data_IF_499639135437
#
_entry.id   IF_499639135437
#
_cell.length_a   1.000
_cell.length_b   1.000
_cell.length_c   1.000
_cell.angle_alpha   90.00
_cell.angle_beta   90.00
_cell.angle_gamma   90.00
#
_symmetry.space_group_name_H-M   'P 1'
#
loop_
_entity.id
_entity.type
_entity.pdbx_description
1 polymer ?
#
# COMPACT_ATOMS: atom_id res chain seq x y z
N UNK A 1 -0.20 -25.62 -43.46
CA UNK A 1 -1.04 -25.97 -42.50
C UNK A 1 -0.67 -25.32 -41.61
N UNK A 2 -2.14 -25.03 -40.06
CA UNK A 2 -2.71 -24.14 -39.67
C UNK A 2 -1.56 -24.14 -38.24
N UNK A 3 -1.42 -22.73 -38.29
CA UNK A 3 -1.33 -21.61 -36.57
C UNK A 3 -1.80 -22.73 -35.14
N UNK A 4 -0.94 -22.62 -34.54
CA UNK A 4 -1.37 -23.05 -33.15
C UNK A 4 -1.03 -22.04 -32.05
N UNK A 5 -2.23 -21.27 -32.31
CA UNK A 5 -2.14 -20.34 -31.44
C UNK A 5 -3.11 -20.54 -29.96
N UNK A 6 -1.65 -20.94 -29.13
CA UNK A 6 -2.77 -21.63 -27.51
C UNK A 6 -3.37 -20.45 -26.92
N UNK A 7 -4.12 -20.94 -27.27
CA UNK A 7 -5.90 -20.30 -26.35
C UNK A 7 -5.02 -20.95 -24.87
N UNK A 8 -4.80 -20.40 -24.32
CA UNK A 8 -5.00 -20.80 -22.23
C UNK A 8 -5.17 -19.43 -21.82
N UNK A 9 -6.17 -18.41 -22.30
CA UNK A 9 -7.44 -18.21 -21.11
C UNK A 9 -8.76 -19.09 -20.61
N UNK A 10 -8.83 -19.62 -20.37
CA UNK A 10 -10.35 -19.87 -19.52
C UNK A 10 -10.67 -20.33 -17.97
N UNK A 11 -9.62 -19.30 -17.64
CA UNK A 11 -10.23 -19.81 -16.27
C UNK A 11 -10.03 -18.40 -15.31
N UNK A 12 -10.56 -17.42 -15.90
CA UNK A 12 -11.07 -16.16 -15.12
C UNK A 12 -12.19 -16.39 -14.97
N UNK A 13 -13.85 -17.13 -15.48
CA UNK A 13 -14.87 -17.37 -15.12
C UNK A 13 -15.62 -18.39 -14.24
N UNK A 14 -15.04 -18.89 -13.46
CA UNK A 14 -16.09 -19.80 -12.29
C UNK A 14 -16.01 -19.01 -10.81
N UNK A 15 -16.18 -17.65 -10.80
CA UNK A 15 -16.57 -17.20 -9.40
C UNK A 15 -17.39 -18.32 -8.27
N UNK A 16 -16.79 -18.69 -7.37
CA UNK A 16 -18.25 -18.75 -6.65
C UNK A 16 -17.88 -17.15 -5.76
N UNK A 17 -18.68 -15.90 -5.99
CA UNK A 17 -19.27 -14.54 -4.98
C UNK A 17 -19.69 -15.41 -3.58
N UNK A 18 -18.45 -15.34 -3.04
CA UNK A 18 -19.10 -15.27 -1.57
C UNK A 18 -17.51 -14.94 -1.14
N UNK A 19 -16.82 -14.02 -0.77
CA UNK A 19 -15.96 -12.87 0.05
C UNK A 19 -16.94 -12.04 0.59
N UNK A 20 -17.48 -11.83 1.75
CA UNK A 20 -18.10 -10.91 1.93
C UNK A 20 -17.16 -9.68 2.31
N UNK A 21 -17.24 -8.50 1.22
CA UNK A 21 -16.32 -7.53 1.37
C UNK A 21 -17.34 -7.21 2.72
N UNK A 22 -16.50 -7.43 3.80
CA UNK A 22 -16.22 -7.23 5.07
C UNK A 22 -15.57 -5.60 4.77
N UNK A 23 -16.43 -4.50 5.11
CA UNK A 23 -15.69 -3.36 5.13
C UNK A 23 -14.25 -3.36 6.41
N UNK A 24 -13.42 -4.09 5.53
CA UNK A 24 -12.03 -3.75 6.69
C UNK A 24 -11.33 -2.40 6.03
N UNK A 25 -11.69 -1.62 6.47
CA UNK A 25 -11.32 0.17 6.68
C UNK A 25 -11.82 0.04 8.09
N UNK A 26 -12.46 -0.02 9.06
CA UNK A 26 -12.95 0.31 9.98
C UNK A 26 -12.43 -0.31 11.06
N UNK A 27 -12.02 -2.00 10.56
CA UNK A 27 -11.26 -2.71 12.06
C UNK A 27 -10.15 -2.74 12.73
N UNK A 28 -9.14 -1.79 11.81
CA UNK A 28 -7.55 -1.56 12.15
C UNK A 28 -6.90 0.23 12.55
N UNK A 29 -8.23 0.43 13.09
CA UNK A 29 -7.99 1.93 13.52
C UNK A 29 -7.54 2.05 14.90
N UNK A 30 -6.79 1.41 15.16
CA UNK A 30 -6.36 1.56 16.63
C UNK A 30 -6.37 2.81 17.83
N UNK A 31 -7.43 2.51 18.82
CA UNK A 31 -7.60 3.85 20.12
C UNK A 31 -6.93 3.80 20.96
N UNK A 32 -6.26 4.93 20.86
CA UNK A 32 -5.38 5.54 22.22
C UNK A 32 -5.74 5.03 23.68
N UNK A 33 -5.67 3.87 24.64
CA UNK A 33 -5.78 3.73 25.54
C UNK A 33 -5.18 4.06 26.84
N UNK A 34 -5.82 5.45 27.45
CA UNK A 34 -5.61 5.77 28.31
C UNK A 34 -4.68 5.07 29.51
N UNK A 35 -5.73 3.91 30.00
CA UNK A 35 -5.18 3.13 30.92
C UNK A 35 -4.17 1.97 30.67
N UNK A 36 -3.32 1.91 29.40
CA UNK A 36 -2.11 1.19 28.74
C UNK A 36 -1.08 1.87 29.84
N UNK A 37 -0.55 0.56 30.28
CA UNK A 37 0.67 0.44 31.19
C UNK A 37 1.74 1.79 30.41
N UNK A 38 2.11 1.97 29.63
CA UNK A 38 3.22 2.72 28.70
C UNK A 38 2.92 3.76 28.29
N UNK A 39 1.54 4.21 28.35
CA UNK A 39 1.01 5.61 27.85
C UNK A 39 0.68 6.40 29.36
N UNK A 40 0.21 5.33 30.40
CA UNK A 40 0.51 6.03 31.76
C UNK A 40 2.41 6.13 32.11
N UNK A 41 2.78 5.37 32.26
CA UNK A 41 4.50 5.35 31.84
C UNK A 41 4.96 7.07 31.88
N UNK A 42 4.58 7.08 30.29
CA UNK A 42 4.88 7.72 29.61
C UNK A 42 4.47 9.61 29.72
N UNK A 43 3.41 9.55 30.38
CA UNK A 43 2.94 10.54 30.69
C UNK A 43 3.47 10.95 32.45
N UNK A 44 3.83 9.89 33.30
CA UNK A 44 4.17 9.93 34.32
C UNK A 44 5.63 10.34 34.31
N UNK A 45 6.31 10.08 33.43
CA UNK A 45 7.91 9.91 33.84
C UNK A 45 8.51 11.07 32.38
N UNK A 46 7.79 11.50 31.11
CA UNK A 46 7.88 12.78 29.83
C UNK A 46 6.84 13.82 30.67
N UNK A 47 6.20 13.56 31.30
CA UNK A 47 5.24 14.67 31.49
C UNK A 47 4.36 15.03 30.07
N UNK A 48 3.16 15.96 30.63
CA UNK A 48 1.89 16.04 29.22
C UNK A 48 2.19 16.69 27.94
N UNK A 49 3.21 17.04 27.32
CA UNK A 49 3.74 17.73 26.07
C UNK A 49 4.03 16.69 25.49
N UNK A 50 5.09 15.39 26.13
CA UNK A 50 5.61 14.53 25.02
C UNK A 50 4.03 13.37 25.15
N UNK A 51 3.62 13.56 26.32
CA UNK A 51 2.42 12.48 25.90
C UNK A 51 1.62 13.01 24.78
N UNK A 52 1.01 14.14 24.74
CA UNK A 52 0.33 14.82 23.51
C UNK A 52 0.96 14.63 22.10
N UNK A 53 2.21 14.94 22.06
CA UNK A 53 3.19 15.01 20.57
C UNK A 53 3.08 13.23 20.61
N UNK A 54 3.13 12.36 21.57
CA UNK A 54 3.29 11.10 20.86
C UNK A 54 1.80 10.88 20.70
N UNK A 55 0.69 10.74 21.32
CA UNK A 55 -0.78 10.85 21.30
C UNK A 55 -1.02 11.25 19.32
N UNK A 56 -0.80 12.70 19.58
CA UNK A 56 -1.03 12.80 17.95
C UNK A 56 -0.22 12.22 16.59
N UNK A 57 1.17 12.17 16.74
CA UNK A 57 1.96 11.01 15.96
C UNK A 57 0.99 10.04 15.72
N UNK A 58 0.71 9.16 16.85
CA UNK A 58 -0.11 7.92 17.02
C UNK A 58 -1.38 8.06 15.75
N UNK A 59 -2.29 9.16 16.23
CA UNK A 59 -3.38 9.48 15.13
C UNK A 59 -3.14 9.88 14.04
N UNK A 60 -1.65 10.64 13.93
CA UNK A 60 -1.46 11.40 12.49
C UNK A 60 -1.26 9.24 11.59
N UNK A 61 -0.35 8.95 11.97
CA UNK A 61 -0.41 7.33 11.68
C UNK A 61 -1.60 6.75 11.70
N UNK A 62 -2.63 6.70 11.91
CA UNK A 62 -3.78 5.93 12.02
C UNK A 62 -4.95 6.40 11.08
N UNK A 63 -4.51 7.65 10.70
CA UNK A 63 -5.49 8.59 9.98
C UNK A 63 -4.80 8.26 8.47
N UNK A 64 -3.70 8.17 7.83
CA UNK A 64 -2.90 8.11 7.01
C UNK A 64 -2.72 6.35 6.51
N UNK A 65 -2.09 5.35 7.23
CA UNK A 65 -2.07 4.15 6.86
C UNK A 65 -2.40 3.24 8.12
N UNK A 66 -3.97 2.98 8.61
CA UNK A 66 -4.01 1.97 9.98
C UNK A 66 -3.49 0.95 10.03
N UNK A 67 -3.30 -0.02 8.65
CA UNK A 67 -3.03 -1.35 8.06
C UNK A 67 -1.61 -1.37 8.21
N UNK A 68 -0.90 -0.71 8.06
CA UNK A 68 0.70 0.03 7.77
C UNK A 68 1.74 -0.08 8.57
N UNK A 69 0.85 1.75 9.21
CA UNK A 69 1.88 1.92 10.39
C UNK A 69 3.32 2.39 10.19
N UNK A 70 3.70 2.33 8.63
CA UNK A 70 4.85 2.37 7.94
C UNK A 70 4.99 3.51 7.02
N UNK A 71 6.26 4.56 6.78
CA UNK A 71 5.82 4.99 5.60
C UNK A 71 5.77 4.50 4.76
N UNK A 72 4.81 4.99 3.72
CA UNK A 72 4.59 4.35 2.78
C UNK A 72 5.29 4.69 1.07
N UNK A 73 6.64 4.14 0.83
CA UNK A 73 7.01 4.94 -0.33
C UNK A 73 6.50 5.60 -1.24
N UNK A 74 6.56 6.44 -1.86
CA UNK A 74 5.04 7.24 -2.76
C UNK A 74 6.42 7.11 -3.65
N UNK A 75 5.60 7.01 -5.02
CA UNK A 75 6.05 7.35 -6.46
C UNK A 75 5.92 8.67 -6.86
N UNK A 76 7.70 9.08 -7.09
CA UNK A 76 7.83 10.53 -7.29
C UNK A 76 7.70 10.71 -8.82
N UNK A 77 7.17 11.60 -9.40
CA UNK A 77 7.50 11.66 -10.42
C UNK A 77 8.82 12.43 -10.56
N UNK A 78 10.37 12.60 -11.04
CA UNK A 78 11.72 12.93 -10.56
C UNK A 78 11.95 14.21 -11.51
N UNK A 79 11.31 14.20 -12.58
CA UNK A 79 11.26 15.77 -13.74
C UNK A 79 10.25 16.56 -13.23
N UNK A 80 9.10 16.74 -12.47
CA UNK A 80 8.16 17.39 -11.90
C UNK A 80 8.05 17.58 -10.60
N UNK A 81 9.23 16.59 -10.07
CA UNK A 81 9.16 16.59 -8.42
C UNK A 81 7.78 16.91 -7.42
N UNK A 82 7.31 16.23 -7.94
CA UNK A 82 5.85 16.02 -7.31
C UNK A 82 5.21 14.67 -7.11
N UNK A 83 4.41 13.74 -6.23
CA UNK A 83 3.96 12.81 -6.40
C UNK A 83 3.42 12.21 -7.90
N UNK A 84 4.17 10.71 -8.27
CA UNK A 84 3.50 10.72 -9.76
C UNK A 84 1.86 10.38 -9.45
N UNK A 85 1.09 10.72 -10.79
CA UNK A 85 0.22 10.17 -11.01
C UNK A 85 0.19 8.42 -11.15
N UNK A 86 -0.97 7.54 -10.92
CA UNK A 86 -1.24 6.46 -11.12
C UNK A 86 -0.65 6.25 -12.61
N UNK A 87 -1.64 7.02 -13.66
CA UNK A 87 -1.43 6.99 -15.03
C UNK A 87 0.42 6.80 -15.07
N UNK A 88 1.17 7.72 -14.82
CA UNK A 88 2.87 7.47 -15.04
C UNK A 88 3.69 6.22 -14.46
N UNK A 89 3.20 5.83 -13.59
CA UNK A 89 3.11 4.80 -12.85
C UNK A 89 3.23 3.38 -13.63
N UNK A 90 2.03 3.18 -14.68
CA UNK A 90 1.36 2.52 -14.98
C UNK A 90 2.05 2.44 -16.54
N UNK A 91 2.06 3.42 -16.68
CA UNK A 91 3.04 4.02 -18.31
C UNK A 91 4.19 3.55 -17.90
N UNK A 92 4.71 3.65 -17.15
CA UNK A 92 6.79 2.99 -16.09
C UNK A 92 6.66 1.92 -16.85
N UNK A 93 6.00 0.87 -16.09
CA UNK A 93 5.74 -0.24 -15.29
C UNK A 93 5.75 -0.76 -16.80
N UNK A 94 4.85 -0.87 -17.86
CA UNK A 94 4.60 -1.24 -19.21
C UNK A 94 5.73 -0.88 -20.17
N UNK A 95 6.24 0.55 -19.88
CA UNK A 95 7.93 0.30 -20.62
C UNK A 95 8.42 -0.46 -20.35
N UNK A 96 8.97 -0.78 -19.16
CA UNK A 96 10.17 -1.77 -18.99
C UNK A 96 9.88 -3.03 -19.05
N UNK A 97 8.62 -3.68 -18.78
CA UNK A 97 7.94 -4.74 -18.99
C UNK A 97 8.53 -4.97 -20.67
N UNK A 98 8.32 -3.80 -21.57
CA UNK A 98 8.26 -4.18 -23.20
C UNK A 98 9.57 -4.14 -23.39
N UNK A 99 10.52 -3.31 -22.69
CA UNK A 99 12.23 -3.38 -22.60
C UNK A 99 12.78 -4.90 -22.56
N UNK A 100 12.06 -5.79 -21.12
CA UNK A 100 11.95 -6.47 -20.87
C UNK A 100 12.42 -7.78 -21.78
N UNK A 101 11.06 -7.75 -22.38
CA UNK A 101 10.85 -8.86 -24.03
C UNK A 101 11.23 -8.74 -25.15
N UNK A 102 11.78 -7.55 -25.40
CA UNK A 102 12.59 -7.18 -26.03
C UNK A 102 14.19 -7.91 -25.94
N UNK A 103 14.75 -7.52 -24.33
CA UNK A 103 15.76 -8.66 -24.23
C UNK A 103 16.13 -9.90 -23.69
N UNK A 104 14.92 -10.33 -23.52
CA UNK A 104 14.54 -12.19 -23.79
C UNK A 104 14.68 -12.86 -25.26
N UNK A 105 14.03 -11.41 -26.17
CA UNK A 105 14.00 -12.13 -27.54
C UNK A 105 15.05 -12.30 -27.96
N UNK A 106 16.49 -11.40 -27.67
CA UNK A 106 17.53 -10.97 -28.20
C UNK A 106 18.64 -11.88 -27.51
N UNK A 107 17.72 -12.70 -26.78
CA UNK A 107 19.16 -13.66 -26.26
C UNK A 107 18.69 -15.41 -26.96
N UNK A 108 17.16 -15.45 -27.12
CA UNK A 108 17.07 -16.56 -28.53
C UNK A 108 17.64 -16.43 -29.49
#
# INVERSE_FOLDING_TARGET
MPLQTGLILPVLIQLPIAHEEEDVNEANKEVINEEDDKIKYLKQECGDEVYEAITKALEELNEYNPNGRCPVSELCNKKESRKAKLVEGVAQILKQWKQQQKRYRRRL
#
